data_IF_004203850368
#
_entry.id   IF_004203850368
#
_cell.length_a   1.000
_cell.length_b   1.000
_cell.length_c   1.000
_cell.angle_alpha   90.00
_cell.angle_beta   90.00
_cell.angle_gamma   90.00
#
_symmetry.space_group_name_H-M   'P 1'
#
loop_
_entity.id
_entity.type
_entity.pdbx_description
1 polymer ?
#
# COMPACT_ATOMS: atom_id res chain seq x y z
N UNK A 1 -11.84 15.64 -15.48
CA UNK A 1 -11.03 16.37 -16.36
C UNK A 1 -9.37 16.23 -15.67
N UNK A 2 -8.45 15.42 -16.56
CA UNK A 2 -7.28 15.73 -16.63
C UNK A 2 -6.29 17.06 -16.34
N UNK A 3 -5.64 16.79 -15.61
CA UNK A 3 -4.64 17.82 -15.29
C UNK A 3 -3.50 18.21 -16.73
N UNK A 4 -2.88 19.36 -17.23
CA UNK A 4 -1.72 19.15 -18.28
C UNK A 4 -0.67 18.67 -17.45
N UNK A 5 0.12 17.54 -17.97
CA UNK A 5 1.20 16.63 -16.88
C UNK A 5 0.61 16.00 -16.22
N UNK A 6 -0.55 15.89 -16.20
CA UNK A 6 -0.98 14.30 -14.92
C UNK A 6 -0.70 13.40 -15.40
N UNK A 7 -0.02 11.77 -15.69
CA UNK A 7 -0.15 10.83 -16.04
C UNK A 7 -0.88 9.86 -14.65
N UNK A 8 -1.57 9.03 -15.92
CA UNK A 8 -2.02 8.20 -15.09
C UNK A 8 -1.31 6.60 -14.81
N UNK A 9 -1.30 6.37 -13.26
CA UNK A 9 -0.17 4.64 -13.16
C UNK A 9 -1.29 3.79 -12.83
N UNK A 10 -1.08 2.77 -13.54
CA UNK A 10 -1.39 1.21 -12.90
C UNK A 10 -0.36 0.81 -11.96
N UNK A 11 -0.68 0.48 -10.80
CA UNK A 11 -0.37 -0.72 -9.93
C UNK A 11 -0.32 -2.24 -9.75
N UNK A 12 0.38 -3.16 -9.66
CA UNK A 12 -0.24 -4.67 -9.76
C UNK A 12 1.11 -4.91 -8.77
N UNK A 13 0.23 -6.02 -7.60
CA UNK A 13 1.03 -6.74 -7.25
C UNK A 13 0.43 -8.04 -7.02
N UNK A 14 1.52 -9.07 -7.54
CA UNK A 14 0.73 -11.06 -7.66
C UNK A 14 0.39 -11.66 -6.14
N UNK A 15 1.20 -11.14 -5.35
CA UNK A 15 1.34 -11.48 -3.89
C UNK A 15 0.34 -10.51 -2.93
N UNK A 16 -0.78 -10.03 -3.42
CA UNK A 16 -2.11 -8.99 -2.56
C UNK A 16 -2.70 -10.09 -1.61
N UNK A 17 -2.41 -9.65 -0.09
CA UNK A 17 -3.16 -10.45 0.95
C UNK A 17 -4.28 -9.29 1.41
N UNK A 18 -4.44 -8.25 1.59
CA UNK A 18 -5.26 -7.67 2.20
C UNK A 18 -4.84 -5.92 1.42
N UNK A 19 -6.38 -5.38 0.81
CA UNK A 19 -6.60 -4.12 0.33
C UNK A 19 -7.66 -2.93 0.83
N UNK A 20 -7.03 -2.74 2.55
CA UNK A 20 -8.40 -1.93 2.42
C UNK A 20 -8.33 -0.48 1.78
N UNK A 21 -9.76 0.02 2.05
CA UNK A 21 -9.37 1.75 2.25
C UNK A 21 -9.68 2.55 3.15
N UNK A 22 -9.00 2.97 3.57
CA UNK A 22 -9.18 4.19 4.69
C UNK A 22 -9.31 5.60 4.78
N UNK A 23 -10.60 6.29 5.20
CA UNK A 23 -10.38 8.13 4.76
C UNK A 23 -9.03 8.35 5.62
N UNK A 24 -8.57 9.27 4.96
CA UNK A 24 -6.71 10.00 5.71
C UNK A 24 -7.44 10.47 6.81
N UNK A 25 -8.30 11.24 6.97
CA UNK A 25 -8.95 12.25 8.54
C UNK A 25 -9.09 10.73 9.35
N UNK A 26 -9.24 9.92 9.45
CA UNK A 26 -9.36 9.25 10.51
C UNK A 26 -8.17 8.07 10.54
N UNK A 27 -6.56 8.09 9.45
CA UNK A 27 -5.71 7.45 10.17
C UNK A 27 -4.41 8.16 11.06
N UNK A 28 -4.14 8.07 12.28
CA UNK A 28 -3.67 7.76 13.17
C UNK A 28 -1.87 8.10 12.70
N UNK A 29 -0.96 8.58 12.94
CA UNK A 29 0.08 8.67 12.68
C UNK A 29 0.93 8.05 14.11
N UNK A 30 1.28 6.81 13.84
CA UNK A 30 1.89 5.85 15.07
C UNK A 30 3.48 6.42 15.23
N UNK A 31 4.24 6.54 16.46
CA UNK A 31 5.00 6.65 16.92
C UNK A 31 6.38 5.43 16.45
N UNK A 32 5.54 4.62 16.37
CA UNK A 32 6.29 2.77 16.61
C UNK A 32 6.31 2.32 14.61
N UNK A 33 5.55 3.18 14.09
CA UNK A 33 5.57 3.31 12.78
C UNK A 33 6.83 3.48 11.88
N UNK A 34 7.24 2.71 10.99
CA UNK A 34 8.69 2.84 10.33
C UNK A 34 7.93 3.02 8.90
N UNK A 35 8.53 3.88 7.98
CA UNK A 35 8.52 4.05 6.65
C UNK A 35 9.01 5.14 5.80
N UNK A 36 9.13 4.72 4.62
CA UNK A 36 9.45 5.81 3.84
C UNK A 36 8.57 5.89 2.28
N UNK A 37 8.92 7.11 1.79
CA UNK A 37 8.26 7.49 0.76
C UNK A 37 7.21 8.74 0.86
N UNK A 38 6.34 9.14 0.22
CA UNK A 38 5.20 10.07 -0.07
C UNK A 38 3.51 9.73 -0.07
N UNK A 39 4.01 9.51 -1.81
CA UNK A 39 2.32 9.30 -2.12
C UNK A 39 2.48 7.60 -2.45
N UNK A 40 3.34 7.12 -2.75
CA UNK A 40 3.53 5.43 -2.55
C UNK A 40 4.75 5.54 -1.51
N UNK A 41 3.78 5.00 0.16
CA UNK A 41 4.84 5.01 1.22
C UNK A 41 4.85 3.48 1.56
N UNK A 42 5.96 2.90 1.93
CA UNK A 42 6.23 1.54 2.57
C UNK A 42 6.53 1.84 3.42
N UNK A 43 5.89 0.71 4.27
CA UNK A 43 5.97 0.82 6.18
C UNK A 43 6.61 -0.57 5.98
N UNK A 44 7.89 -0.65 6.42
CA UNK A 44 8.41 -1.64 7.01
C UNK A 44 8.08 -1.99 8.98
N UNK A 45 7.32 -1.25 9.62
CA UNK A 45 6.72 -1.35 10.97
C UNK A 45 5.25 -0.96 10.50
N UNK A 46 4.29 -1.24 10.74
CA UNK A 46 2.93 -1.05 10.98
C UNK A 46 1.88 -1.93 12.16
N UNK A 47 1.18 -1.32 12.77
CA UNK A 47 -0.20 -2.18 13.54
C UNK A 47 -0.99 -2.43 12.50
N UNK A 48 -1.33 -1.95 11.09
CA UNK A 48 -2.04 -3.05 10.07
C UNK A 48 -1.53 -3.61 9.44
N UNK A 49 0.37 -3.68 9.47
CA UNK A 49 0.84 -4.90 9.21
C UNK A 49 0.68 -6.56 9.96
N UNK A 50 0.65 -5.78 11.53
CA UNK A 50 0.48 -7.14 12.31
C UNK A 50 -0.54 -7.82 12.39
N UNK A 51 -2.07 -6.29 12.22
CA UNK A 51 -3.09 -6.95 12.27
C UNK A 51 -3.62 -8.04 10.62
N UNK A 52 -2.78 -8.14 9.68
CA UNK A 52 -3.13 -8.23 8.94
C UNK A 52 -1.95 -9.81 8.99
N UNK A 53 -1.17 -10.11 9.49
CA UNK A 53 -0.30 -11.19 9.84
C UNK A 53 -1.41 -11.80 11.09
N UNK A 54 -1.70 -11.46 12.05
CA UNK A 54 -2.81 -12.29 12.48
C UNK A 54 -3.96 -12.22 12.39
N UNK A 55 -4.60 -12.15 11.24
CA UNK A 55 -6.05 -11.90 10.58
C UNK A 55 -5.94 -13.16 9.45
N UNK A 56 -4.72 -13.29 9.00
CA UNK A 56 -4.40 -14.63 8.33
C UNK A 56 -3.27 -15.47 8.11
N UNK A 57 -3.17 -15.87 7.58
CA UNK A 57 -1.60 -17.43 7.14
C UNK A 57 -0.99 -16.93 6.68
N UNK A 58 -1.01 -15.97 5.94
CA UNK A 58 0.19 -15.31 5.24
C UNK A 58 0.92 -14.89 6.20
N UNK A 59 2.82 -15.95 6.06
CA UNK A 59 3.73 -15.72 6.41
C UNK A 59 4.89 -15.93 5.82
N UNK A 60 6.36 -15.89 6.81
CA UNK A 60 7.47 -15.64 6.24
C UNK A 60 7.80 -16.71 4.92
N UNK A 61 7.16 -17.91 4.94
CA UNK A 61 7.11 -18.83 4.10
C UNK A 61 6.18 -18.95 3.32
N UNK A 62 5.06 -18.38 3.26
CA UNK A 62 4.04 -18.42 1.97
C UNK A 62 2.95 -17.12 2.50
N UNK A 63 3.10 -16.07 1.43
CA UNK A 63 3.54 -16.25 0.47
C UNK A 63 5.15 -15.30 0.17
N UNK A 64 5.58 -15.18 1.33
CA UNK A 64 6.76 -14.61 2.12
C UNK A 64 6.76 -13.27 2.50
N UNK A 65 7.47 -13.08 3.12
CA UNK A 65 7.56 -12.04 4.32
C UNK A 65 6.67 -10.87 4.01
N UNK A 66 5.67 -10.45 4.41
CA UNK A 66 4.98 -9.01 4.27
C UNK A 66 5.61 -8.00 4.12
N UNK A 67 4.64 -7.02 3.51
CA UNK A 67 5.24 -5.87 2.97
C UNK A 67 4.06 -4.49 3.18
N UNK A 68 3.59 -3.70 3.80
CA UNK A 68 2.78 -2.80 3.84
C UNK A 68 2.81 -1.68 3.16
N UNK A 69 2.02 -1.09 2.17
CA UNK A 69 2.28 -0.47 1.06
C UNK A 69 0.88 0.68 1.43
N UNK A 70 1.43 1.83 1.47
CA UNK A 70 0.20 2.89 1.26
C UNK A 70 0.28 3.73 0.62
N UNK A 71 -0.97 4.04 -0.45
CA UNK A 71 -0.87 5.03 -1.19
C UNK A 71 -1.97 6.53 -1.18
N UNK A 72 -1.50 7.30 -0.64
CA UNK A 72 -1.77 8.51 -0.61
C UNK A 72 -2.49 9.43 -1.41
N UNK A 73 -3.99 9.32 -1.40
CA UNK A 73 -4.61 9.68 -2.19
C UNK A 73 -5.47 11.14 -2.09
N UNK A 74 -4.88 11.92 -0.76
CA UNK A 74 -5.64 12.76 -0.35
C UNK A 74 -7.03 13.14 0.81
N UNK A 75 -7.61 12.17 0.07
CA UNK A 75 -8.82 11.77 0.78
C UNK A 75 -9.10 10.40 1.17
N UNK A 76 -8.22 9.09 0.96
CA UNK A 76 -8.46 8.00 1.04
C UNK A 76 -6.41 7.76 0.90
N UNK A 77 -6.42 6.59 1.70
CA UNK A 77 -5.04 5.69 2.04
C UNK A 77 -5.74 4.83 1.33
N UNK A 78 -5.04 4.18 0.27
CA UNK A 78 -5.72 3.04 -0.42
C UNK A 78 -4.12 1.96 0.67
N UNK A 79 -4.28 1.21 1.30
CA UNK A 79 -3.45 -0.01 1.54
C UNK A 79 -3.49 -0.92 1.15
N UNK A 80 -2.16 -1.78 1.02
CA UNK A 80 -2.02 -3.22 0.43
C UNK A 80 -0.71 -3.24 1.09
N UNK A 81 -1.23 -4.94 1.74
CA UNK A 81 -0.27 -6.02 2.16
C UNK A 81 -0.03 -6.87 1.10
N UNK A 82 1.36 -6.77 0.78
CA UNK A 82 1.20 -8.15 -0.47
C UNK A 82 3.46 -8.20 0.36
N UNK A 83 3.44 -9.61 -0.69
CA UNK A 83 5.29 -10.01 -0.28
C UNK A 83 6.08 -9.37 -1.44
N UNK A 84 5.88 -8.28 -2.49
CA UNK A 84 6.25 -7.83 -2.95
C UNK A 84 6.02 -6.50 -3.13
N UNK A 85 6.82 -5.96 -3.90
CA UNK A 85 6.66 -3.89 -4.47
C UNK A 85 5.84 -4.42 -5.79
N UNK A 86 5.04 -3.03 -5.96
CA UNK A 86 4.52 -3.42 -6.89
C UNK A 86 5.24 -3.30 -8.01
N UNK A 87 4.51 -3.52 -9.18
CA UNK A 87 4.91 -3.49 -10.59
C UNK A 87 4.37 -1.79 -11.08
N UNK A 88 4.73 -1.13 -11.62
CA UNK A 88 4.04 0.20 -12.07
C UNK A 88 4.96 0.24 -13.05
N UNK A 89 3.07 0.64 -13.87
CA UNK A 89 3.30 1.01 -15.57
C UNK A 89 2.80 2.32 -15.59
N UNK A 90 2.89 3.32 -16.64
CA UNK A 90 1.99 4.30 -17.21
C UNK A 90 1.19 3.79 -17.99
N UNK A 91 0.11 4.34 -17.84
CA UNK A 91 -1.06 4.58 -18.91
C UNK A 91 -1.31 5.28 -19.82
N UNK A 92 -0.96 5.35 -21.08
CA UNK A 92 -0.80 6.07 -22.56
C UNK A 92 -2.82 6.10 -22.21
N UNK A 93 -3.29 7.46 -22.62
CA UNK A 93 -4.37 7.46 -22.66
C UNK A 93 -4.88 6.80 -24.01
N UNK A 94 -5.92 5.73 -24.63
CA UNK A 94 -6.66 5.23 -25.09
C UNK A 94 -7.22 6.28 -26.40
#
# INVERSE_FOLDING_TARGET
>A
MRVEGSGVFQLHWTTCVAYPVRNESFVSTDRDEEFQGRMLVKYSRSRYLDFVASATFADGDHPGPLQHWGLICLNHVVDVVSSEAPSVALRTAN
#
